data_IF_973926287462
#
_entry.id   IF_973926287462
#
_cell.length_a   1.000
_cell.length_b   1.000
_cell.length_c   1.000
_cell.angle_alpha   90.00
_cell.angle_beta   90.00
_cell.angle_gamma   90.00
#
_symmetry.space_group_name_H-M   'P 1'
#
loop_
_entity.id
_entity.type
_entity.pdbx_description
1 polymer ?
#
# COMPACT_ATOMS: atom_id res chain seq x y z
N UNK A 1 11.95 -6.82 10.07
CA UNK A 1 10.21 -6.94 10.41
C UNK A 1 9.63 -8.25 9.59
N UNK A 2 10.51 -9.22 9.38
CA UNK A 2 10.13 -10.84 8.67
C UNK A 2 9.31 -10.95 7.48
N UNK A 3 9.59 -9.70 6.82
CA UNK A 3 8.54 -10.15 5.85
C UNK A 3 9.23 -10.48 4.29
N UNK A 4 9.00 -10.92 3.06
CA UNK A 4 10.13 -11.14 1.75
C UNK A 4 11.34 -10.97 1.93
N UNK A 5 11.94 -11.41 1.30
CA UNK A 5 13.33 -10.71 0.51
C UNK A 5 13.34 -10.24 -1.32
N UNK A 6 12.84 -9.18 -1.39
CA UNK A 6 12.69 -8.32 -2.21
C UNK A 6 13.67 -8.48 -3.49
N UNK A 7 13.67 -8.66 -4.47
CA UNK A 7 15.00 -8.14 -5.33
C UNK A 7 15.09 -6.91 -5.11
N UNK A 8 16.52 -6.34 -5.16
CA UNK A 8 16.96 -5.22 -5.59
C UNK A 8 17.91 -5.54 -6.15
N UNK A 9 18.44 -3.65 -7.18
CA UNK A 9 19.13 -3.60 -7.99
C UNK A 9 19.62 -2.44 -7.97
N UNK A 10 21.22 -2.22 -7.42
CA UNK A 10 21.66 -0.73 -7.33
C UNK A 10 21.20 0.02 -8.76
N UNK A 11 21.96 1.50 -9.05
CA UNK A 11 22.43 2.29 -10.11
C UNK A 11 20.82 2.78 -10.47
N UNK A 12 20.16 2.92 -9.72
CA UNK A 12 19.48 4.74 -9.77
C UNK A 12 20.28 5.93 -9.84
N UNK A 13 19.56 6.15 -10.52
CA UNK A 13 20.61 8.33 -10.63
C UNK A 13 19.76 9.31 -10.27
N UNK A 14 20.05 9.70 -9.30
CA UNK A 14 19.63 11.24 -8.65
C UNK A 14 20.04 12.20 -9.88
N UNK A 15 18.88 12.97 -10.14
CA UNK A 15 19.18 14.03 -10.63
C UNK A 15 19.64 15.47 -9.94
N UNK A 16 20.96 16.07 -10.24
CA UNK A 16 21.03 17.39 -9.56
C UNK A 16 20.30 18.30 -9.99
N UNK A 17 20.62 19.91 -8.75
CA UNK A 17 20.01 20.47 -9.14
C UNK A 17 20.52 21.31 -10.33
N UNK A 18 21.74 20.97 -11.26
CA UNK A 18 22.25 21.73 -12.44
C UNK A 18 21.37 20.31 -13.84
N UNK A 19 20.70 19.23 -13.27
CA UNK A 19 20.37 18.73 -14.20
C UNK A 19 19.50 18.48 -14.30
N UNK A 20 17.99 18.70 -13.05
CA UNK A 20 16.35 18.66 -12.67
C UNK A 20 15.69 19.58 -13.47
N UNK A 21 15.24 18.74 -14.75
CA UNK A 21 14.00 19.85 -15.66
C UNK A 21 12.79 20.19 -14.58
N UNK A 22 11.78 20.61 -15.02
CA UNK A 22 10.40 20.96 -14.47
C UNK A 22 9.65 19.63 -14.44
N UNK A 23 9.92 19.07 -15.83
CA UNK A 23 9.24 17.62 -16.54
C UNK A 23 9.65 16.91 -15.34
N UNK A 24 10.57 16.69 -14.66
CA UNK A 24 11.03 15.45 -13.56
C UNK A 24 10.70 15.68 -12.61
N UNK A 25 9.62 16.74 -12.02
CA UNK A 25 9.02 17.05 -10.71
C UNK A 25 7.79 16.72 -11.35
N UNK A 26 6.99 15.76 -10.77
CA UNK A 26 5.86 15.21 -11.02
C UNK A 26 5.08 15.88 -10.15
N UNK A 27 3.70 16.53 -10.48
CA UNK A 27 2.49 17.36 -10.03
C UNK A 27 2.12 16.55 -9.05
N UNK A 28 1.74 17.53 -7.64
CA UNK A 28 0.80 16.70 -6.80
C UNK A 28 -0.49 16.41 -7.73
N UNK A 29 -1.01 15.68 -6.63
CA UNK A 29 -2.26 14.58 -7.02
C UNK A 29 -2.43 12.82 -7.86
N UNK A 30 -0.93 12.95 -7.61
CA UNK A 30 -0.70 11.69 -8.22
C UNK A 30 -0.22 10.80 -7.20
N UNK A 31 -0.83 10.80 -5.85
CA UNK A 31 -0.30 9.87 -4.79
C UNK A 31 -1.72 9.40 -4.63
N UNK A 32 -2.04 8.07 -3.82
CA UNK A 32 -3.41 8.06 -3.84
C UNK A 32 -3.95 8.79 -2.73
N UNK A 33 -5.48 8.50 -2.63
CA UNK A 33 -6.50 9.37 -1.47
C UNK A 33 -6.46 8.39 -0.66
N UNK A 34 -6.49 8.11 0.80
CA UNK A 34 -7.06 7.37 1.64
C UNK A 34 -8.53 7.74 1.89
N UNK A 35 -9.00 8.54 1.06
CA UNK A 35 -10.86 8.98 1.64
C UNK A 35 -11.40 8.08 0.36
N UNK A 36 -10.54 7.82 -0.44
CA UNK A 36 -11.27 7.26 -2.22
C UNK A 36 -11.03 6.00 -2.25
N UNK A 37 -12.34 4.99 -2.75
CA UNK A 37 -12.77 4.03 -3.27
C UNK A 37 -11.87 3.06 -4.70
N UNK A 38 -12.28 2.11 -4.96
CA UNK A 38 -11.72 1.19 -5.55
C UNK A 38 -11.65 2.06 -7.35
N UNK A 39 -12.70 2.98 -7.91
CA UNK A 39 -12.21 3.60 -8.66
C UNK A 39 -11.10 4.66 -8.84
N UNK A 40 -10.87 5.09 -8.17
CA UNK A 40 -9.86 5.78 -7.62
C UNK A 40 -8.70 5.11 -7.27
N UNK A 41 -8.62 4.08 -6.96
CA UNK A 41 -7.38 3.18 -6.60
C UNK A 41 -6.39 2.40 -8.02
N UNK A 42 -7.48 2.07 -8.47
CA UNK A 42 -7.11 1.42 -9.96
C UNK A 42 -6.71 3.03 -10.92
N UNK A 43 -7.42 3.60 -10.78
CA UNK A 43 -6.94 5.05 -11.66
C UNK A 43 -5.32 5.63 -11.49
N UNK A 44 -5.32 5.31 -10.26
CA UNK A 44 -4.09 5.29 -9.84
C UNK A 44 -2.84 4.73 -9.82
N UNK A 45 -3.22 3.48 -10.15
CA UNK A 45 -2.34 2.48 -10.13
C UNK A 45 -2.26 1.85 -11.38
N UNK A 46 -3.30 1.78 -12.22
CA UNK A 46 -3.20 1.24 -13.51
C UNK A 46 -2.75 2.16 -14.49
N UNK A 47 -2.40 3.45 -13.77
CA UNK A 47 -1.42 4.29 -15.09
C UNK A 47 -0.08 3.96 -14.47
N UNK A 48 0.86 3.59 -13.48
CA UNK A 48 1.87 2.69 -13.38
C UNK A 48 2.49 1.35 -13.83
N UNK A 49 1.29 0.85 -14.50
CA UNK A 49 0.70 -0.63 -14.96
C UNK A 49 0.58 -1.81 -13.58
N UNK A 50 0.09 -1.64 -13.12
CA UNK A 50 0.00 -2.66 -11.55
C UNK A 50 -1.53 -3.43 -12.35
N UNK A 51 -1.42 -4.89 -11.86
CA UNK A 51 -3.15 -5.30 -12.02
C UNK A 51 -3.47 -5.16 -10.50
N UNK A 52 -5.00 -5.75 -10.24
CA UNK A 52 -5.98 -5.50 -9.58
C UNK A 52 -5.58 -7.02 -7.98
N UNK A 53 -4.58 -8.05 -8.68
CA UNK A 53 -3.57 -8.27 -7.37
C UNK A 53 -2.00 -7.97 -7.16
N UNK A 54 -2.11 -7.63 -8.06
CA UNK A 54 -0.37 -6.41 -7.83
C UNK A 54 -0.56 -5.34 -6.99
N UNK A 55 -1.77 -4.85 -7.03
CA UNK A 55 -2.55 -3.67 -5.95
C UNK A 55 -2.78 -4.44 -4.61
N UNK A 56 -3.48 -5.04 -4.49
CA UNK A 56 -3.88 -6.04 -3.00
C UNK A 56 -2.83 -6.26 -2.65
N UNK A 57 -1.61 -6.77 -3.74
CA UNK A 57 -0.50 -7.25 -2.68
C UNK A 57 0.27 -5.92 -1.85
N UNK A 58 0.38 -4.94 -3.16
CA UNK A 58 1.30 -3.97 -2.54
C UNK A 58 0.51 -3.15 -1.39
N UNK A 59 -0.83 -3.05 -0.90
CA UNK A 59 -1.66 -2.99 0.21
C UNK A 59 -1.31 -2.98 1.24
N UNK A 60 -0.92 -4.63 1.33
CA UNK A 60 -0.49 -5.21 2.76
C UNK A 60 0.94 -4.62 3.52
N UNK A 61 1.54 -3.89 2.98
CA UNK A 61 2.55 -2.98 3.22
C UNK A 61 1.66 -1.94 4.66
N UNK A 62 0.21 -1.91 4.52
CA UNK A 62 -0.17 -1.16 5.61
C UNK A 62 -0.18 -2.35 6.93
N UNK A 63 0.18 -3.74 6.70
CA UNK A 63 0.63 -4.33 7.95
C UNK A 63 1.56 -3.83 8.71
N UNK A 64 2.72 -3.14 8.55
CA UNK A 64 3.30 -2.12 9.39
C UNK A 64 3.45 -0.44 9.27
N UNK A 65 3.61 -0.26 10.76
CA UNK A 65 3.48 1.24 10.43
C UNK A 65 1.68 1.54 10.88
N UNK A 66 2.00 3.14 11.27
CA UNK A 66 0.28 3.33 11.61
C UNK A 66 0.22 5.11 11.09
N UNK A 67 -0.71 5.58 10.68
CA UNK A 67 -1.35 6.80 10.68
C UNK A 67 -1.03 7.69 11.79
N UNK A 68 -0.71 8.93 11.13
CA UNK A 68 -0.42 9.79 12.29
C UNK A 68 -1.39 11.51 12.18
N UNK A 69 -1.65 11.87 12.86
CA UNK A 69 -2.98 12.99 12.53
C UNK A 69 -1.96 14.28 11.78
N UNK A 70 -0.59 14.68 12.47
CA UNK A 70 -0.15 15.52 12.00
C UNK A 70 0.82 15.35 10.93
N UNK A 71 0.47 14.14 9.65
CA UNK A 71 0.87 14.07 8.50
C UNK A 71 -0.45 13.59 8.03
N UNK A 72 -1.14 12.89 8.04
CA UNK A 72 -2.02 12.04 7.27
C UNK A 72 -3.60 13.01 7.84
N UNK A 73 -3.72 13.42 9.08
CA UNK A 73 -5.44 13.40 9.36
C UNK A 73 -5.87 12.56 10.30
N UNK A 74 -5.55 11.40 9.51
CA UNK A 74 -5.91 10.03 10.44
C UNK A 74 -4.98 9.38 11.50
N UNK A 75 -5.27 8.37 12.13
CA UNK A 75 -4.63 8.01 13.79
C UNK A 75 -4.76 6.33 13.82
N UNK A 76 -4.11 5.62 13.80
CA UNK A 76 -3.51 4.31 14.76
C UNK A 76 -3.03 3.59 14.22
N UNK A 77 -2.68 2.27 14.02
CA UNK A 77 -2.14 1.03 13.69
C UNK A 77 -3.51 0.43 12.58
N UNK A 78 -3.08 -0.66 12.11
CA UNK A 78 -3.76 -1.45 11.20
C UNK A 78 -3.72 -2.80 11.95
N UNK A 79 -2.91 -3.28 12.15
CA UNK A 79 -2.43 -4.26 13.16
C UNK A 79 -1.98 -4.30 14.63
N UNK A 80 -1.90 -4.87 15.36
CA UNK A 80 -1.28 -4.66 16.66
C UNK A 80 0.09 -5.09 16.88
N UNK A 81 0.94 -6.05 15.85
CA UNK A 81 1.92 -5.92 15.86
C UNK A 81 2.66 -5.19 14.45
N UNK A 82 2.71 -3.58 14.75
CA UNK A 82 3.20 -2.36 13.91
C UNK A 82 4.32 -2.45 13.22
N UNK A 83 5.31 -3.41 13.86
CA UNK A 83 6.91 -3.52 13.18
C UNK A 83 7.28 -4.41 12.93
N UNK A 84 5.89 -5.58 12.42
CA UNK A 84 6.48 -7.04 11.70
C UNK A 84 5.30 -7.06 10.63
N UNK A 85 6.12 -7.21 9.66
CA UNK A 85 5.10 -7.44 8.11
C UNK A 85 4.44 -8.65 8.15
N UNK A 86 3.80 -8.92 8.18
CA UNK A 86 2.61 -10.13 8.01
C UNK A 86 1.30 -9.92 6.94
N UNK A 87 0.88 -11.00 6.91
CA UNK A 87 -0.60 -11.17 6.46
C UNK A 87 -2.10 -10.95 7.49
N UNK A 88 -1.23 -10.49 8.63
CA UNK A 88 -2.15 -10.04 9.91
C UNK A 88 -3.13 -9.13 8.96
N UNK A 89 -2.83 -8.49 8.30
CA UNK A 89 -3.20 -7.00 7.94
C UNK A 89 -4.92 -7.19 7.24
N UNK A 90 -4.76 -8.36 6.42
CA UNK A 90 -5.70 -8.74 5.49
C UNK A 90 -6.75 -10.10 6.39
N UNK A 91 -6.16 -10.59 7.29
CA UNK A 91 -7.13 -11.53 8.59
C UNK A 91 -7.79 -10.72 9.11
N UNK A 92 -7.38 -9.16 9.61
CA UNK A 92 -8.11 -8.63 10.82
C UNK A 92 -9.13 -7.49 9.56
N UNK A 93 -8.39 -7.52 8.33
CA UNK A 93 -9.54 -6.97 7.61
C UNK A 93 -10.74 -7.50 7.15
N UNK A 94 -10.70 -8.87 7.41
CA UNK A 94 -11.96 -9.50 7.04
C UNK A 94 -12.34 -9.64 8.40
N UNK A 95 -11.32 -9.94 9.69
CA UNK A 95 -12.48 -10.95 10.56
C UNK A 95 -12.80 -9.54 11.62
N UNK A 96 -12.62 -8.40 11.40
CA UNK A 96 -13.11 -7.59 12.33
C UNK A 96 -14.09 -6.62 11.97
N UNK A 97 -15.21 -6.68 12.95
CA UNK A 97 -16.37 -5.89 12.63
C UNK A 97 -15.93 -4.31 12.86
N UNK A 98 -15.71 -3.76 11.51
CA UNK A 98 -15.20 -2.04 11.67
C UNK A 98 -16.24 -1.15 11.50
N UNK A 99 -16.21 -0.03 12.64
CA UNK A 99 -17.47 0.90 12.53
C UNK A 99 -16.56 2.89 12.64
N UNK A 100 -17.26 2.78 12.11
CA UNK A 100 -17.09 4.66 11.84
C UNK A 100 -16.62 5.43 12.90
N UNK A 101 -15.37 5.63 13.00
CA UNK A 101 -14.91 6.50 14.54
C UNK A 101 -15.21 7.89 14.30
N UNK A 102 -15.97 8.27 15.23
CA UNK A 102 -16.79 9.43 16.08
C UNK A 102 -15.48 10.62 16.39
N UNK A 103 -15.27 11.45 15.89
CA UNK A 103 -13.78 12.52 16.26
C UNK A 103 -13.72 13.52 15.12
N UNK A 104 -12.82 14.60 15.55
CA UNK A 104 -12.91 15.38 14.37
C UNK A 104 -11.54 15.53 13.44
N UNK A 105 -11.35 14.09 13.04
CA UNK A 105 -10.62 13.62 11.76
C UNK A 105 -11.44 13.55 10.98
N UNK A 106 -10.33 12.85 9.89
CA UNK A 106 -11.51 12.41 8.42
C UNK A 106 -11.84 11.37 8.92
N UNK A 107 -12.89 10.49 8.27
CA UNK A 107 -13.51 9.51 8.13
C UNK A 107 -12.74 8.07 8.42
N UNK A 108 -12.48 7.21 9.30
CA UNK A 108 -12.06 5.90 9.40
C UNK A 108 -12.75 4.91 10.09
N UNK A 109 -12.18 4.19 10.25
CA UNK A 109 -13.05 2.97 10.68
C UNK A 109 -12.15 2.32 11.79
N UNK A 110 -12.93 1.87 12.63
CA UNK A 110 -11.90 1.27 14.09
C UNK A 110 -12.38 0.14 14.30
N UNK A 111 -11.88 -0.99 15.23
CA UNK A 111 -12.49 -2.28 16.15
C UNK A 111 -13.36 -0.87 17.32
N UNK A 112 -13.82 -2.37 18.30
CA UNK A 112 -14.79 -2.14 19.39
C UNK A 112 -14.13 -0.91 20.12
N UNK A 113 -12.83 -1.67 20.90
CA UNK A 113 -12.10 -1.20 21.75
C UNK A 113 -10.93 0.61 20.70
N UNK A 114 -11.15 0.59 19.77
CA UNK A 114 -10.55 1.73 19.15
C UNK A 114 -8.99 1.55 18.82
N UNK A 115 -8.57 0.00 19.05
CA UNK A 115 -6.98 -0.18 19.05
C UNK A 115 -6.53 -0.13 17.43
N UNK A 116 -7.28 -0.46 16.73
CA UNK A 116 -6.93 -0.55 14.89
C UNK A 116 -8.22 -0.20 14.70
N UNK A 117 -7.22 0.42 13.47
CA UNK A 117 -7.88 1.44 12.23
C UNK A 117 -8.10 0.81 10.98
N UNK A 118 -8.88 1.22 9.94
CA UNK A 118 -8.76 0.82 8.17
C UNK A 118 -9.32 2.14 8.23
N UNK A 119 -8.77 2.75 6.61
CA UNK A 119 -9.07 3.89 5.81
C UNK A 119 -10.23 3.46 4.82
N UNK A 120 -11.25 4.82 4.31
CA UNK A 120 -11.99 3.97 3.57
C UNK A 120 -11.16 3.33 2.73
N UNK A 121 -10.41 3.60 1.71
CA UNK A 121 -9.43 3.13 0.63
C UNK A 121 -9.14 1.54 1.45
N UNK A 122 -9.31 1.09 2.49
CA UNK A 122 -8.39 -0.22 2.98
C UNK A 122 -10.16 -0.89 2.62
N UNK A 123 -11.10 -0.70 3.08
CA UNK A 123 -12.53 -0.76 2.98
C UNK A 123 -12.40 -1.01 1.93
N UNK A 124 -12.07 -0.26 0.86
CA UNK A 124 -12.68 -0.51 -0.78
C UNK A 124 -12.43 -1.67 -1.45
N UNK A 125 -11.29 -2.62 -1.03
CA UNK A 125 -10.61 -3.46 -1.13
C UNK A 125 -11.59 -5.26 -0.39
N UNK A 126 -12.56 -5.09 0.05
CA UNK A 126 -13.41 -5.76 0.72
C UNK A 126 -14.70 -5.34 0.08
N UNK A 127 -14.93 -4.35 -0.24
CA UNK A 127 -16.19 -3.93 -0.49
C UNK A 127 -16.29 -4.34 -3.09
N UNK A 128 -14.94 -4.27 -3.34
CA UNK A 128 -14.83 -4.92 -4.30
C UNK A 128 -14.69 -6.52 -4.58
N UNK A 129 -15.43 -6.44 -5.56
CA UNK A 129 -15.57 -8.32 -5.34
C UNK A 129 -14.27 -8.53 -6.16
N UNK A 130 -13.75 -7.84 -7.38
CA UNK A 130 -12.21 -7.97 -7.68
C UNK A 130 -11.14 -8.08 -6.82
N UNK A 131 -11.11 -6.88 -6.11
CA UNK A 131 -10.05 -6.89 -5.40
C UNK A 131 -10.19 -7.96 -3.78
N UNK A 132 -11.64 -8.35 -3.64
CA UNK A 132 -11.73 -9.17 -2.29
C UNK A 132 -11.03 -10.52 -2.61
N UNK A 133 -11.48 -10.78 -3.95
CA UNK A 133 -10.67 -12.28 -3.95
C UNK A 133 -9.02 -12.56 -3.36
N UNK A 134 -8.68 -11.23 -4.05
CA UNK A 134 -7.24 -11.65 -3.66
C UNK A 134 -6.49 -11.42 -2.23
N UNK A 135 -7.52 -10.26 -1.76
CA UNK A 135 -7.69 -10.29 0.17
C UNK A 135 -8.22 -11.44 0.73
N UNK A 136 -8.93 -12.19 0.55
CA UNK A 136 -9.35 -13.99 1.17
C UNK A 136 -8.21 -14.62 0.40
N UNK A 137 -7.16 -14.76 -0.79
CA UNK A 137 -6.25 -15.39 -0.92
C UNK A 137 -4.93 -15.33 0.38
N UNK A 138 -4.65 -13.51 0.28
CA UNK A 138 -3.47 -13.85 0.64
C UNK A 138 -3.95 -13.45 2.66
N UNK A 139 -4.87 -13.54 3.14
CA UNK A 139 -5.29 -13.88 4.59
C UNK A 139 -5.13 -15.30 4.72
N UNK A 140 -5.61 -16.02 3.89
CA UNK A 140 -5.47 -17.58 3.51
C UNK A 140 -3.87 -18.05 3.56
N UNK A 141 -3.27 -17.54 2.48
CA UNK A 141 -1.89 -17.64 2.11
C UNK A 141 -1.01 -16.93 2.23
N UNK A 142 -0.24 -16.80 2.93
CA UNK A 142 0.94 -15.98 3.98
C UNK A 142 2.23 -15.61 2.80
N UNK A 143 2.66 -17.34 2.39
CA UNK A 143 3.27 -17.56 0.92
C UNK A 143 3.20 -17.20 -0.04
N UNK A 144 1.71 -17.14 -0.55
CA UNK A 144 1.54 -16.42 -1.79
C UNK A 144 1.61 -15.03 -1.86
N UNK A 145 1.26 -14.38 -0.49
CA UNK A 145 1.30 -13.09 -0.72
C UNK A 145 2.92 -12.63 -0.57
N UNK A 146 3.16 -13.29 0.28
CA UNK A 146 5.24 -13.00 0.44
C UNK A 146 5.69 -13.19 -1.05
N UNK A 147 4.93 -13.73 -1.84
CA UNK A 147 5.81 -13.86 -3.12
C UNK A 147 5.60 -12.97 -3.98
N UNK A 148 4.05 -12.37 -4.08
CA UNK A 148 3.32 -11.62 -4.72
C UNK A 148 3.99 -9.91 -4.52
N UNK A 149 3.85 -9.88 -3.15
CA UNK A 149 4.68 -8.76 -2.59
C UNK A 149 5.48 -8.62 -2.93
N UNK A 150 6.95 -9.22 -2.49
CA UNK A 150 8.21 -9.46 -3.26
C UNK A 150 8.01 -8.60 -4.63
N UNK A 151 7.57 -9.59 -5.47
CA UNK A 151 7.39 -9.13 -6.92
C UNK A 151 6.31 -7.82 -7.48
N UNK A 152 5.42 -7.46 -6.77
CA UNK A 152 5.06 -6.32 -6.99
C UNK A 152 5.98 -5.12 -6.84
N UNK A 153 6.18 -5.17 -5.37
CA UNK A 153 7.50 -3.81 -4.91
C UNK A 153 8.77 -4.47 -5.44
N UNK A 154 8.95 -5.14 -6.15
CA UNK A 154 10.57 -5.09 -6.93
C UNK A 154 10.06 -4.56 -8.08
N UNK A 155 9.16 -4.18 -8.95
CA UNK A 155 8.54 -3.92 -9.61
C UNK A 155 8.12 -2.68 -9.39
N UNK A 156 7.52 -1.71 -8.37
CA UNK A 156 7.50 -0.67 -7.83
C UNK A 156 8.52 0.67 -7.71
N UNK A 157 9.74 -0.44 -7.47
CA UNK A 157 10.72 0.49 -7.45
C UNK A 157 12.36 0.29 -8.48
N UNK A 158 11.53 -0.42 -9.28
CA UNK A 158 12.14 -0.49 -10.73
C UNK A 158 11.28 0.47 -11.79
N UNK A 159 10.49 0.68 -11.37
CA UNK A 159 9.60 1.85 -12.20
C UNK A 159 10.42 2.82 -13.18
N UNK A 160 10.55 3.48 -14.35
CA UNK A 160 11.06 4.42 -14.61
C UNK A 160 12.81 4.45 -14.66
N UNK A 161 13.42 3.32 -14.34
CA UNK A 161 14.50 2.94 -13.63
C UNK A 161 15.45 3.21 -15.81
N UNK A 162 16.22 3.43 -15.87
CA UNK A 162 17.34 2.94 -17.26
C UNK A 162 18.78 2.85 -16.74
N UNK A 163 18.76 1.94 -16.76
CA UNK A 163 20.40 1.60 -16.83
C UNK A 163 20.74 1.46 -17.66
N UNK A 164 22.30 1.91 -18.00
CA UNK A 164 23.09 1.77 -18.97
C UNK A 164 23.64 0.10 -19.08
N UNK A 165 23.41 -0.30 -20.40
CA UNK A 165 24.16 -2.00 -20.42
C UNK A 165 25.08 -1.69 -20.48
N UNK A 166 25.76 -2.50 -19.13
CA UNK A 166 27.19 -2.72 -18.55
C UNK A 166 27.74 -3.22 -20.04
N UNK A 167 28.70 -2.40 -20.14
CA UNK A 167 30.07 -2.72 -21.20
C UNK A 167 30.86 -3.86 -20.12
N UNK A 168 30.09 -5.41 -20.08
CA UNK A 168 30.90 -6.46 -19.67
C UNK A 168 32.12 -6.54 -20.92
#
# INVERSE_FOLDING_TARGET
>A
MGGPKVPWTPGRTDKTEATVKATDIPPNGRLPDAAQGAPHIRDIFYRMGFTDREIVALLGAHSVGRCHTDRSGYSGPWTYTPTRFSNQYYKLLLSVKWVEKKWDGPKQFVDEDDELMMLPGDLAFILDPEFKQYVELYAKDKDVFYADFAAAFGKLLELGVKRAKTKL
#
